data_IF_541235735593
#
_entry.id   IF_541235735593
#
_cell.length_a   1.000
_cell.length_b   1.000
_cell.length_c   1.000
_cell.angle_alpha   90.00
_cell.angle_beta   90.00
_cell.angle_gamma   90.00
#
_symmetry.space_group_name_H-M   'P 1'
#
loop_
_entity.id
_entity.type
_entity.pdbx_description
1 polymer ?
#
# COMPACT_ATOMS: atom_id res chain seq x y z
N UNK A 1 -26.95 -21.04 6.38
CA UNK A 1 -25.82 -21.01 6.26
C UNK A 1 -25.45 -21.68 7.85
N UNK A 2 -24.55 -23.01 7.87
CA UNK A 2 -24.85 -23.60 9.19
C UNK A 2 -23.25 -22.98 10.01
N UNK A 3 -23.48 -23.48 10.86
CA UNK A 3 -22.32 -23.03 12.06
C UNK A 3 -20.83 -22.91 11.77
N UNK A 4 -20.70 -24.33 10.79
CA UNK A 4 -19.53 -24.46 10.23
C UNK A 4 -19.12 -23.22 8.91
N UNK A 5 -19.99 -22.66 8.09
CA UNK A 5 -19.70 -21.59 7.44
C UNK A 5 -19.33 -20.90 8.09
N UNK A 6 -20.11 -20.21 9.23
CA UNK A 6 -19.66 -19.21 10.12
C UNK A 6 -18.55 -18.74 10.60
N UNK A 7 -17.82 -19.95 11.07
CA UNK A 7 -16.75 -20.11 11.20
C UNK A 7 -15.44 -19.89 10.55
N UNK A 8 -15.90 -20.69 9.28
CA UNK A 8 -15.19 -20.49 7.96
C UNK A 8 -14.87 -18.94 7.51
N UNK A 9 -15.78 -18.40 7.61
CA UNK A 9 -15.80 -16.96 6.66
C UNK A 9 -15.05 -16.08 8.15
N UNK A 10 -15.41 -16.30 9.59
CA UNK A 10 -14.63 -15.62 10.92
C UNK A 10 -13.20 -16.04 10.82
N UNK A 11 -12.74 -17.45 10.37
CA UNK A 11 -11.34 -17.65 10.15
C UNK A 11 -10.81 -17.18 9.33
N UNK A 12 -11.14 -16.91 7.70
CA UNK A 12 -10.40 -16.18 6.32
C UNK A 12 -10.78 -15.27 6.87
N UNK A 13 -11.44 -14.54 7.70
CA UNK A 13 -11.38 -12.45 7.84
C UNK A 13 -10.56 -12.29 9.35
N UNK A 14 -9.90 -13.37 9.96
CA UNK A 14 -8.79 -13.71 10.99
C UNK A 14 -7.92 -13.68 10.23
N UNK A 15 -7.54 -14.71 9.22
CA UNK A 15 -6.27 -14.68 8.30
C UNK A 15 -6.29 -13.25 7.47
N UNK A 16 -6.81 -12.72 6.98
CA UNK A 16 -7.00 -11.80 5.84
C UNK A 16 -6.46 -10.44 7.07
N UNK A 17 -7.32 -10.27 8.16
CA UNK A 17 -6.69 -8.95 9.20
C UNK A 17 -5.27 -9.48 9.40
N UNK A 18 -4.83 -10.42 10.50
CA UNK A 18 -3.97 -10.46 10.43
C UNK A 18 -2.58 -10.71 9.93
N UNK A 19 -2.72 -11.03 8.48
CA UNK A 19 -1.77 -10.54 7.45
C UNK A 19 -1.44 -8.96 7.28
N UNK A 20 -2.78 -8.33 7.55
CA UNK A 20 -2.39 -6.56 7.62
C UNK A 20 -1.98 -5.73 8.50
N UNK A 21 -1.72 -6.86 9.81
CA UNK A 21 -1.06 -6.19 11.00
C UNK A 21 0.54 -5.83 11.06
N UNK A 22 1.11 -6.30 10.15
CA UNK A 22 2.25 -5.77 9.78
C UNK A 22 2.53 -4.38 9.20
N UNK A 23 2.56 -3.27 10.34
CA UNK A 23 2.82 -1.91 10.28
C UNK A 23 3.89 -1.29 9.44
N UNK A 24 4.18 -1.97 7.92
CA UNK A 24 5.12 -1.78 7.09
C UNK A 24 4.47 -0.83 5.82
N UNK A 25 4.95 -0.24 5.23
CA UNK A 25 4.57 0.75 4.27
C UNK A 25 5.07 -0.04 2.76
N UNK A 26 4.64 -1.64 2.97
CA UNK A 26 4.41 -2.49 1.54
C UNK A 26 3.40 -2.78 0.84
N UNK A 27 2.45 -1.66 0.64
CA UNK A 27 1.54 -2.09 -0.50
C UNK A 27 1.99 -3.12 -1.61
N UNK A 28 2.16 -4.02 -1.03
CA UNK A 28 2.06 -5.37 -2.58
C UNK A 28 0.63 -5.47 -3.01
N UNK A 29 0.19 -5.14 -3.70
CA UNK A 29 -1.39 -5.84 -3.95
C UNK A 29 -1.37 -7.41 -3.65
N UNK A 30 -2.21 -7.53 -2.79
CA UNK A 30 -2.26 -8.49 -1.65
C UNK A 30 -3.28 -9.64 -2.95
N UNK A 31 -3.21 -9.99 -3.71
CA UNK A 31 -3.88 -10.90 -4.55
C UNK A 31 -3.89 -11.91 -3.67
N UNK A 32 -3.42 -12.36 -2.22
CA UNK A 32 -3.85 -13.23 -1.64
C UNK A 32 -4.69 -13.55 -0.77
N UNK A 33 -5.64 -12.21 -0.62
CA UNK A 33 -6.79 -12.21 0.02
C UNK A 33 -7.86 -13.05 -1.10
N UNK A 34 -8.03 -12.62 -2.72
CA UNK A 34 -8.64 -13.56 -3.45
C UNK A 34 -8.54 -15.06 -3.65
N UNK A 35 -7.27 -15.79 -3.25
CA UNK A 35 -7.14 -17.15 -3.26
C UNK A 35 -7.71 -17.51 -1.84
N UNK A 36 -7.89 -17.16 -0.46
CA UNK A 36 -8.73 -17.15 0.73
C UNK A 36 -10.21 -17.62 0.31
N UNK A 37 -10.79 -16.26 -0.43
CA UNK A 37 -12.08 -16.30 -0.50
C UNK A 37 -12.88 -17.52 -1.35
N UNK A 38 -11.87 -17.72 -2.85
CA UNK A 38 -12.12 -18.78 -3.71
C UNK A 38 -11.79 -19.72 -2.94
N UNK A 39 -11.59 -20.21 -1.76
CA UNK A 39 -11.30 -21.73 -0.81
C UNK A 39 -12.25 -21.86 0.39
N UNK A 40 -13.24 -20.91 0.42
CA UNK A 40 -14.63 -20.84 1.35
C UNK A 40 -15.78 -21.37 0.35
N UNK A 41 -16.15 -22.71 0.84
CA UNK A 41 -17.33 -23.19 0.31
C UNK A 41 -18.33 -22.01 0.64
N UNK A 42 -18.55 -21.11 0.17
CA UNK A 42 -19.96 -20.55 0.11
C UNK A 42 -20.29 -19.53 -1.34
N UNK A 43 -21.58 -19.54 -1.24
CA UNK A 43 -22.33 -18.95 -2.16
C UNK A 43 -21.45 -17.92 -3.24
N UNK A 44 -21.65 -17.43 -4.49
CA UNK A 44 -20.88 -16.54 -4.89
C UNK A 44 -21.13 -14.98 -4.61
N UNK A 45 -22.25 -15.04 -4.63
CA UNK A 45 -22.60 -13.60 -3.94
C UNK A 45 -22.24 -13.10 -2.37
N UNK A 46 -22.35 -13.93 -1.63
CA UNK A 46 -21.77 -14.30 -0.22
C UNK A 46 -19.68 -14.03 -0.88
N UNK A 47 -19.17 -14.44 -1.90
CA UNK A 47 -17.77 -14.28 -1.87
C UNK A 47 -17.25 -12.63 -2.53
N UNK A 48 -18.64 -12.02 -3.57
CA UNK A 48 -18.34 -11.34 -3.48
C UNK A 48 -18.53 -10.16 -3.19
N UNK A 49 -19.91 -11.00 -1.86
CA UNK A 49 -20.07 -9.51 -0.26
C UNK A 49 -18.88 -9.27 0.30
N UNK A 50 -17.88 -10.53 0.73
CA UNK A 50 -16.36 -10.71 1.07
C UNK A 50 -15.80 -9.88 0.65
N UNK A 51 -15.17 -9.63 -0.50
CA UNK A 51 -14.46 -9.18 -1.73
C UNK A 51 -14.44 -7.88 -1.38
N UNK A 52 -15.63 -7.29 -1.62
CA UNK A 52 -16.35 -6.07 -1.60
C UNK A 52 -15.77 -5.22 0.02
N UNK A 53 -15.94 -5.66 0.96
CA UNK A 53 -16.18 -5.68 2.20
C UNK A 53 -14.40 -5.81 2.85
N UNK A 54 -13.82 -7.09 2.59
CA UNK A 54 -12.14 -7.07 2.76
C UNK A 54 -11.83 -5.65 2.42
N UNK A 55 -11.85 -5.09 0.48
CA UNK A 55 -11.31 -4.06 0.12
C UNK A 55 -11.74 -2.79 0.58
N UNK A 56 -12.92 -2.70 1.56
CA UNK A 56 -12.71 -1.85 2.45
C UNK A 56 -12.00 -1.67 3.51
N UNK A 57 -12.27 -2.75 4.49
CA UNK A 57 -11.26 -2.96 5.47
C UNK A 57 -9.59 -2.92 4.97
N UNK A 58 -9.17 -3.69 4.00
CA UNK A 58 -7.67 -3.18 3.82
C UNK A 58 -7.66 -1.83 2.89
N UNK A 59 -8.67 -1.43 2.51
CA UNK A 59 -7.95 0.05 1.34
C UNK A 59 -7.57 -0.21 0.09
N UNK A 60 -7.91 -1.68 -0.41
CA UNK A 60 -7.51 -1.71 -1.97
C UNK A 60 -8.57 -1.04 -2.48
N UNK A 61 -10.20 -0.25 -2.57
CA UNK A 61 -10.73 0.06 -3.19
C UNK A 61 -10.18 1.71 -3.21
N UNK A 62 -9.14 2.88 -4.49
CA UNK A 62 -8.66 3.53 -4.61
C UNK A 62 -7.30 3.93 -3.95
N UNK A 63 -6.18 3.46 -4.87
CA UNK A 63 -4.90 4.07 -4.89
C UNK A 63 -4.97 5.44 -4.84
N UNK A 64 -5.97 6.01 -4.92
CA UNK A 64 -5.71 7.43 -4.69
C UNK A 64 -5.93 8.45 -3.25
N UNK A 65 -5.77 7.52 -2.30
CA UNK A 65 -5.89 8.31 -1.17
C UNK A 65 -4.52 8.17 -0.66
N UNK A 66 -4.30 8.97 -0.74
CA UNK A 66 -2.47 9.30 -0.98
C UNK A 66 -1.56 8.68 0.41
N UNK A 67 -0.98 7.68 0.65
CA UNK A 67 -0.16 7.05 2.22
C UNK A 67 0.31 8.82 2.48
N UNK A 68 -0.09 9.41 3.56
CA UNK A 68 0.89 10.46 4.30
C UNK A 68 2.38 9.72 4.55
N UNK A 69 3.38 10.83 3.80
CA UNK A 69 4.83 10.19 3.82
C UNK A 69 5.44 10.34 4.85
N UNK A 70 5.99 9.76 6.14
CA UNK A 70 5.92 9.94 7.52
C UNK A 70 7.17 11.26 7.88
N UNK A 71 6.80 11.90 8.80
CA UNK A 71 7.56 13.45 8.55
C UNK A 71 8.93 12.89 8.85
N UNK A 72 9.40 11.67 9.35
CA UNK A 72 11.06 11.64 9.24
C UNK A 72 11.66 11.27 8.00
N UNK A 73 10.60 10.15 7.27
CA UNK A 73 11.12 9.84 6.17
C UNK A 73 11.00 10.93 4.56
N UNK A 74 10.05 11.29 5.17
CA UNK A 74 10.06 13.57 4.34
C UNK A 74 11.33 14.16 4.15
N UNK A 75 11.50 14.43 5.83
CA UNK A 75 13.10 14.34 6.09
C UNK A 75 14.12 13.92 5.20
N UNK A 76 14.35 13.03 5.58
CA UNK A 76 15.40 12.26 4.71
C UNK A 76 15.28 12.22 3.20
N UNK A 77 13.84 12.25 2.17
CA UNK A 77 13.85 12.59 1.10
C UNK A 77 14.16 14.42 0.82
N UNK A 78 14.26 15.01 2.04
CA UNK A 78 14.62 16.58 1.51
C UNK A 78 15.92 17.00 1.56
N UNK A 79 16.53 15.91 2.77
CA UNK A 79 18.34 16.12 2.46
C UNK A 79 18.73 15.21 1.57
N UNK A 80 18.53 14.31 1.03
CA UNK A 80 18.97 13.81 -0.40
C UNK A 80 18.44 14.57 -1.66
N UNK A 81 17.44 15.77 -1.47
CA UNK A 81 17.21 16.61 -2.94
C UNK A 81 18.25 17.53 -2.75
N UNK A 82 17.83 18.27 -1.55
CA UNK A 82 19.16 19.12 -1.67
C UNK A 82 20.54 18.75 -2.10
N UNK A 83 21.16 17.51 -1.82
CA UNK A 83 21.88 17.32 -2.27
C UNK A 83 22.08 17.20 -3.90
N UNK A 84 20.93 16.39 -4.23
CA UNK A 84 20.46 15.94 -5.80
C UNK A 84 19.35 15.90 -6.16
N UNK A 85 18.64 16.26 -6.92
CA UNK A 85 17.77 16.93 -7.21
C UNK A 85 16.88 16.09 -8.80
N UNK A 86 18.17 15.34 -9.56
CA UNK A 86 17.72 14.23 -10.17
C UNK A 86 18.60 12.73 -10.09
N UNK A 87 17.82 11.75 -9.70
CA UNK A 87 18.34 10.33 -8.83
C UNK A 87 18.39 9.68 -10.54
N UNK A 88 19.38 8.73 -10.50
CA UNK A 88 19.58 7.63 -11.17
C UNK A 88 18.71 6.54 -10.97
N UNK A 89 18.58 5.78 -11.87
CA UNK A 89 18.26 4.24 -11.46
C UNK A 89 18.69 3.89 -9.80
N UNK A 90 19.99 3.59 -9.53
CA UNK A 90 20.87 3.09 -8.63
C UNK A 90 20.36 3.46 -7.39
N UNK A 91 20.33 5.16 -7.39
CA UNK A 91 20.32 6.17 -6.48
C UNK A 91 18.92 5.94 -5.47
N UNK A 92 17.79 6.14 -6.81
CA UNK A 92 16.23 5.99 -6.21
C UNK A 92 15.71 4.18 -5.59
N UNK A 93 17.08 3.63 -6.08
CA UNK A 93 16.37 1.96 -5.09
C UNK A 93 17.13 2.12 -3.98
N UNK A 94 18.41 2.79 -3.69
CA UNK A 94 19.13 3.13 -2.42
C UNK A 94 18.50 3.77 -1.45
N UNK A 95 17.59 4.76 -2.00
CA UNK A 95 16.58 5.83 -1.08
C UNK A 95 15.54 5.08 -0.77
N UNK A 96 14.49 4.52 -1.73
CA UNK A 96 13.61 4.03 -1.55
C UNK A 96 13.91 2.76 -0.34
N UNK A 97 14.83 1.97 -0.98
CA UNK A 97 15.42 0.71 0.73
C UNK A 97 15.37 1.23 2.17
N UNK A 98 16.46 2.92 2.06
CA UNK A 98 16.31 3.75 2.94
C UNK A 98 15.32 4.37 3.84
N UNK A 99 14.52 4.77 3.08
CA UNK A 99 12.96 5.39 3.36
C UNK A 99 11.87 4.28 3.69
N UNK A 100 12.30 2.91 3.26
CA UNK A 100 10.98 2.49 3.41
C UNK A 100 10.08 2.54 2.15
N UNK A 101 10.59 2.62 1.13
CA UNK A 101 9.25 3.36 0.56
C UNK A 101 9.93 2.37 -0.98
N UNK A 102 8.78 2.35 -2.31
CA UNK A 102 9.08 1.83 -3.66
C UNK A 102 9.80 2.63 -4.51
N UNK A 103 10.39 2.29 -5.41
CA UNK A 103 11.57 3.07 -6.12
C UNK A 103 10.08 3.86 -7.22
N UNK A 104 9.05 3.58 -7.11
CA UNK A 104 8.10 5.01 -7.79
C UNK A 104 7.71 5.47 -7.04
N UNK A 105 7.68 5.54 -6.13
CA UNK A 105 7.05 6.36 -4.69
C UNK A 105 8.29 7.45 -5.40
N UNK A 106 9.51 7.04 -4.98
CA UNK A 106 10.54 8.11 -4.85
C UNK A 106 10.70 8.79 -6.07
N UNK A 107 10.27 8.01 -7.22
CA UNK A 107 10.21 8.98 -8.61
C UNK A 107 9.56 10.15 -8.24
N UNK A 108 8.13 9.66 -8.35
CA UNK A 108 6.82 10.63 -8.37
C UNK A 108 7.13 11.87 -7.27
N UNK A 109 7.71 11.84 -5.65
CA UNK A 109 8.00 12.30 -5.10
C UNK A 109 9.41 13.13 -5.13
N UNK A 110 10.57 13.16 -5.99
CA UNK A 110 11.05 13.69 -6.48
C UNK A 110 10.49 14.61 -7.80
N UNK A 111 9.85 14.34 -8.87
CA UNK A 111 9.04 15.04 -9.89
C UNK A 111 8.32 16.31 -9.15
N UNK A 112 7.66 15.38 -8.07
CA UNK A 112 6.11 16.70 -7.81
C UNK A 112 7.24 17.85 -6.65
N UNK A 113 8.37 17.31 -6.07
CA UNK A 113 9.47 17.89 -5.54
C UNK A 113 9.32 19.21 -6.21
N UNK A 114 10.50 18.80 -7.52
CA UNK A 114 11.05 19.28 -8.73
C UNK A 114 9.79 20.65 -9.44
N UNK A 115 8.68 19.93 -9.88
CA UNK A 115 7.62 20.84 -9.94
C UNK A 115 6.90 21.75 -8.81
N UNK A 116 7.02 21.69 -7.54
CA UNK A 116 6.74 22.53 -6.87
C UNK A 116 7.73 23.74 -6.56
N UNK A 117 8.97 23.37 -6.12
CA UNK A 117 10.56 24.21 -6.13
C UNK A 117 10.37 25.12 -7.39
N UNK A 118 9.87 24.51 -8.68
CA UNK A 118 10.08 25.68 -9.59
C UNK A 118 8.90 26.72 -9.97
N UNK A 119 7.68 26.62 -9.08
CA UNK A 119 6.52 26.96 -8.74
C UNK A 119 6.64 28.30 -7.39
N UNK A 120 7.96 27.52 -6.70
CA UNK A 120 8.11 29.09 -5.40
C UNK A 120 9.05 29.90 -6.08
N UNK A 121 9.63 29.47 -7.43
CA UNK A 121 10.78 30.73 -8.28
C UNK A 121 10.26 31.39 -8.91
N UNK A 122 8.71 31.82 -9.02
CA UNK A 122 8.01 32.85 -9.96
C UNK A 122 7.28 33.42 -9.13
#
# INVERSE_FOLDING_TARGET
>A
MNVQEIHNIREACITILSGTKHNSVLFEPCDKFDEVINSLDIDPDSKETLRRSVSLLVGTRNHKRGCNIDKKTKDMLNKVYEQKQYLTKEEREFVAKKCNLTPLQVRVWFANKRIRNKNTKM
#
